data_IF_655423662917
#
_entry.id   IF_655423662917
#
_cell.length_a   1.000
_cell.length_b   1.000
_cell.length_c   1.000
_cell.angle_alpha   90.00
_cell.angle_beta   90.00
_cell.angle_gamma   90.00
#
_symmetry.space_group_name_H-M   'P 1'
#
loop_
_entity.id
_entity.type
_entity.pdbx_description
1 polymer ?
#
# COMPACT_ATOMS: atom_id res chain seq x y z
N UNK A 1 22.22 -11.90 -18.64
CA UNK A 1 21.08 -12.53 -18.10
C UNK A 1 19.91 -11.68 -18.67
N UNK A 2 19.08 -13.04 -19.36
CA UNK A 2 18.02 -12.41 -20.50
C UNK A 2 16.99 -12.17 -19.40
N UNK A 3 15.75 -11.02 -20.27
CA UNK A 3 14.94 -10.27 -19.29
C UNK A 3 14.36 -11.04 -18.17
N UNK A 4 13.88 -12.61 -18.78
CA UNK A 4 13.23 -13.08 -17.42
C UNK A 4 14.26 -13.64 -16.29
N UNK A 5 15.10 -14.01 -16.49
CA UNK A 5 16.21 -13.79 -15.57
C UNK A 5 16.15 -12.12 -14.68
N UNK A 6 16.29 -11.21 -14.99
CA UNK A 6 16.13 -9.85 -14.67
C UNK A 6 14.44 -9.71 -13.86
N UNK A 7 13.42 -9.89 -14.29
CA UNK A 7 12.35 -9.77 -13.62
C UNK A 7 11.92 -11.04 -12.99
N UNK A 8 13.05 -12.10 -12.44
CA UNK A 8 12.58 -12.69 -11.49
C UNK A 8 13.06 -12.54 -10.35
N UNK A 9 14.71 -11.85 -10.57
CA UNK A 9 15.69 -11.39 -9.29
C UNK A 9 15.02 -10.32 -8.78
N UNK A 10 14.55 -9.37 -9.59
CA UNK A 10 14.07 -8.17 -9.16
C UNK A 10 12.78 -8.06 -8.50
N UNK A 11 11.40 -9.23 -9.18
CA UNK A 11 10.46 -9.94 -8.11
C UNK A 11 11.03 -10.38 -6.85
N UNK A 12 11.91 -11.13 -7.05
CA UNK A 12 12.42 -11.98 -5.76
C UNK A 12 12.92 -11.04 -4.49
N UNK A 13 13.55 -10.29 -5.30
CA UNK A 13 14.54 -9.38 -4.09
C UNK A 13 13.00 -8.25 -3.72
N UNK A 14 12.24 -7.68 -4.44
CA UNK A 14 10.95 -6.79 -3.86
C UNK A 14 10.19 -7.68 -2.67
N UNK A 15 9.75 -8.86 -3.06
CA UNK A 15 9.40 -9.62 -2.18
C UNK A 15 10.03 -10.43 -0.68
N UNK A 16 11.24 -10.44 -0.93
CA UNK A 16 11.97 -10.57 0.11
C UNK A 16 11.96 -8.87 1.41
N UNK A 17 11.93 -7.93 0.70
CA UNK A 17 12.23 -6.72 1.86
C UNK A 17 10.51 -6.97 2.26
N UNK A 18 9.58 -6.96 1.55
CA UNK A 18 8.51 -7.44 2.92
C UNK A 18 8.25 -8.42 3.69
N UNK A 19 9.11 -10.00 3.27
CA UNK A 19 9.59 -10.84 4.48
C UNK A 19 10.87 -10.27 5.47
N UNK A 20 11.47 -9.51 5.42
CA UNK A 20 12.51 -8.62 6.62
C UNK A 20 11.25 -7.75 7.40
N UNK A 21 10.24 -6.96 6.96
CA UNK A 21 9.19 -6.37 7.53
C UNK A 21 9.50 -7.29 8.55
N UNK A 22 8.27 -8.28 7.99
CA UNK A 22 7.63 -9.53 8.88
C UNK A 22 8.52 -10.11 9.73
N UNK A 23 9.39 -10.29 9.77
CA UNK A 23 10.98 -11.01 10.53
C UNK A 23 10.88 -9.93 11.61
N UNK A 24 11.13 -8.76 11.22
CA UNK A 24 11.80 -7.56 11.85
C UNK A 24 10.52 -7.53 13.34
N UNK A 25 9.09 -7.15 12.88
CA UNK A 25 7.68 -7.16 13.72
C UNK A 25 8.22 -8.23 14.38
N UNK A 26 8.01 -9.59 13.78
CA UNK A 26 8.18 -10.76 14.72
C UNK A 26 9.28 -11.03 15.61
N UNK A 27 10.31 -10.54 15.61
CA UNK A 27 11.36 -10.50 16.34
C UNK A 27 10.95 -9.39 17.50
N UNK A 28 10.46 -8.75 17.15
CA UNK A 28 10.34 -7.10 18.40
C UNK A 28 8.70 -7.30 19.19
N UNK A 29 7.80 -7.95 18.92
CA UNK A 29 6.55 -8.38 19.56
C UNK A 29 6.12 -9.85 19.82
N UNK A 30 6.91 -10.55 19.12
CA UNK A 30 6.70 -11.70 19.32
C UNK A 30 5.95 -12.49 17.95
N UNK A 31 6.05 -13.96 17.85
CA UNK A 31 5.68 -14.65 16.55
C UNK A 31 4.28 -14.33 16.09
N UNK A 32 3.30 -14.77 16.79
CA UNK A 32 1.84 -15.11 17.09
C UNK A 32 1.20 -13.22 16.57
N UNK A 33 2.19 -12.46 17.79
CA UNK A 33 1.33 -11.05 17.89
C UNK A 33 1.97 -10.70 16.55
N UNK A 34 3.05 -10.50 15.73
CA UNK A 34 4.00 -9.95 14.93
C UNK A 34 3.18 -10.59 13.46
N UNK A 35 2.88 -11.94 13.45
CA UNK A 35 1.86 -12.56 12.53
C UNK A 35 0.74 -11.80 12.23
N UNK A 36 -0.36 -11.61 12.98
CA UNK A 36 -1.40 -10.71 13.25
C UNK A 36 -1.23 -9.67 12.74
N UNK A 37 -0.20 -8.69 13.11
CA UNK A 37 -0.43 -7.35 12.89
C UNK A 37 0.01 -7.34 11.68
N UNK A 38 1.21 -7.97 10.85
CA UNK A 38 1.14 -7.95 9.22
C UNK A 38 -0.18 -8.82 8.59
N UNK A 39 -0.36 -9.45 8.94
CA UNK A 39 -1.45 -10.17 8.39
C UNK A 39 -3.14 -8.91 8.43
N UNK A 40 -2.91 -8.04 9.63
CA UNK A 40 -4.06 -6.97 9.32
C UNK A 40 -3.51 -5.60 9.03
N UNK A 41 -2.11 -5.66 8.22
CA UNK A 41 -1.57 -4.67 7.57
C UNK A 41 -1.45 -4.87 6.10
N UNK A 42 -2.50 -5.39 5.62
CA UNK A 42 -2.07 -5.70 3.89
C UNK A 42 -1.73 -4.59 2.85
N UNK A 43 -2.37 -3.46 3.44
CA UNK A 43 -1.37 -2.53 2.86
C UNK A 43 0.17 -2.39 2.99
N UNK A 44 0.87 -3.11 3.46
CA UNK A 44 2.14 -3.10 3.72
C UNK A 44 2.83 -4.47 3.15
N UNK A 45 2.03 -5.45 4.02
CA UNK A 45 2.51 -6.94 3.91
C UNK A 45 2.10 -7.41 3.00
N UNK A 46 0.76 -7.87 2.25
CA UNK A 46 0.48 -7.98 1.20
C UNK A 46 0.92 -7.42 0.44
N UNK A 47 0.63 -6.17 -0.09
CA UNK A 47 2.06 -5.45 -1.30
C UNK A 47 2.75 -5.86 -1.39
N UNK A 48 3.85 -5.73 -0.20
CA UNK A 48 5.64 -6.21 -0.31
C UNK A 48 5.56 -7.71 -0.88
N UNK A 49 5.13 -8.43 -0.46
CA UNK A 49 5.60 -9.94 -0.61
C UNK A 49 4.08 -10.50 -1.66
N UNK A 50 3.49 -10.05 -2.12
CA UNK A 50 2.57 -10.57 -3.36
C UNK A 50 2.34 -9.78 -4.28
N UNK A 51 1.66 -8.23 -4.35
CA UNK A 51 1.30 -7.66 -5.17
C UNK A 51 2.32 -6.85 -6.35
N UNK A 52 3.38 -6.47 -5.09
CA UNK A 52 4.36 -5.70 -5.98
C UNK A 52 5.40 -6.58 -6.62
N UNK A 53 5.78 -7.98 -6.23
CA UNK A 53 6.21 -8.91 -6.90
C UNK A 53 6.10 -9.09 -7.74
N UNK A 54 4.68 -9.59 -8.09
CA UNK A 54 3.93 -10.16 -9.40
C UNK A 54 4.06 -8.65 -9.92
N UNK A 55 3.37 -7.18 -9.97
CA UNK A 55 3.89 -6.36 -10.71
C UNK A 55 5.15 -6.09 -11.29
N UNK A 56 5.82 -6.34 -10.64
CA UNK A 56 7.55 -6.23 -11.24
C UNK A 56 7.27 -7.27 -12.40
N UNK A 57 7.64 -8.44 -12.22
CA UNK A 57 7.11 -9.85 -13.11
C UNK A 57 6.12 -9.20 -14.01
N UNK A 58 5.55 -8.64 -14.33
CA UNK A 58 4.86 -8.32 -15.18
C UNK A 58 4.46 -7.01 -16.14
N UNK A 59 5.10 -6.00 -15.37
CA UNK A 59 6.33 -5.03 -15.89
C UNK A 59 7.40 -5.49 -16.53
N UNK A 60 8.18 -6.48 -16.29
CA UNK A 60 9.44 -6.80 -17.02
C UNK A 60 9.29 -7.66 -18.07
N UNK A 61 8.10 -8.72 -18.02
CA UNK A 61 7.98 -9.20 -18.77
C UNK A 61 6.82 -8.66 -20.34
N UNK A 62 6.65 -8.04 -20.04
CA UNK A 62 4.80 -7.12 -20.77
C UNK A 62 5.62 -5.68 -21.32
N UNK A 63 6.64 -5.23 -20.73
CA UNK A 63 6.80 -4.28 -21.18
C UNK A 63 7.94 -4.18 -22.42
N UNK A 64 7.13 -3.97 -23.87
CA UNK A 64 8.20 -3.56 -24.76
C UNK A 64 9.44 -2.36 -24.86
N UNK A 65 10.64 -2.92 -24.35
CA UNK A 65 11.72 -2.10 -24.53
C UNK A 65 11.89 -1.11 -25.36
N UNK A 66 11.35 -1.30 -26.54
CA UNK A 66 11.45 -0.34 -28.10
C UNK A 66 9.99 0.73 -28.00
N UNK A 67 9.30 0.96 -26.73
CA UNK A 67 8.91 2.06 -26.66
C UNK A 67 9.38 2.93 -26.15
N UNK A 68 9.98 2.10 -24.67
CA UNK A 68 10.79 3.29 -23.91
C UNK A 68 11.96 4.27 -25.07
N UNK A 69 12.70 3.04 -25.70
CA UNK A 69 13.40 3.78 -27.11
C UNK A 69 13.19 4.83 -27.77
N UNK A 70 11.63 4.34 -28.26
CA UNK A 70 10.73 5.75 -28.79
C UNK A 70 10.70 7.20 -28.26
N UNK A 71 10.25 6.36 -26.73
CA UNK A 71 9.84 7.74 -25.67
C UNK A 71 11.40 8.49 -25.39
N UNK A 72 12.42 7.87 -25.43
CA UNK A 72 13.68 8.55 -25.36
C UNK A 72 14.52 8.89 -26.16
N UNK A 73 13.84 8.57 -27.51
CA UNK A 73 14.66 9.16 -28.97
C UNK A 73 14.06 10.84 -28.82
N UNK A 74 12.83 10.80 -28.88
CA UNK A 74 12.13 12.25 -29.24
C UNK A 74 12.79 13.00 -27.60
N UNK A 75 13.43 14.40 -28.26
CA UNK A 75 13.95 15.28 -26.75
C UNK A 75 12.48 15.48 -26.20
N UNK A 76 11.47 16.18 -26.60
CA UNK A 76 9.91 17.11 -26.13
C UNK A 76 9.45 15.57 -24.86
N UNK A 77 9.07 14.17 -25.60
CA UNK A 77 8.98 13.42 -24.46
C UNK A 77 9.84 12.82 -23.52
N UNK A 78 10.99 13.07 -23.93
CA UNK A 78 12.03 12.33 -22.58
C UNK A 78 11.68 13.19 -21.60
N UNK A 79 12.06 14.76 -22.13
CA UNK A 79 12.00 15.69 -21.00
C UNK A 79 11.01 15.89 -20.13
N UNK A 80 9.42 15.49 -20.88
CA UNK A 80 7.90 15.53 -20.37
C UNK A 80 7.85 14.06 -19.50
N UNK A 81 8.79 12.81 -19.72
CA UNK A 81 9.10 11.98 -18.86
C UNK A 81 9.91 12.06 -17.52
N UNK A 82 10.97 12.75 -17.92
CA UNK A 82 11.53 13.25 -17.18
C UNK A 82 11.17 14.32 -15.90
N UNK A 83 10.42 15.44 -16.27
CA UNK A 83 9.51 15.93 -15.48
C UNK A 83 8.52 15.17 -14.85
N UNK A 84 7.72 14.73 -15.32
CA UNK A 84 6.81 14.21 -14.69
C UNK A 84 7.11 13.28 -13.98
N UNK A 85 8.33 12.28 -14.23
CA UNK A 85 8.66 11.26 -13.70
C UNK A 85 9.47 11.51 -12.21
N UNK A 86 9.58 12.65 -12.28
CA UNK A 86 10.65 13.77 -11.12
C UNK A 86 9.54 13.68 -10.08
N UNK A 87 8.61 14.88 -10.54
CA UNK A 87 7.54 15.68 -9.82
C UNK A 87 6.83 14.35 -9.16
N UNK A 88 6.22 13.48 -9.88
CA UNK A 88 5.79 12.20 -9.35
C UNK A 88 6.55 11.56 -8.45
N UNK A 89 7.63 11.14 -8.50
CA UNK A 89 8.63 10.62 -7.39
C UNK A 89 9.03 11.08 -6.17
N UNK A 90 9.27 12.70 -6.83
CA UNK A 90 9.62 13.68 -5.81
C UNK A 90 8.22 13.93 -4.71
N UNK A 91 6.84 13.85 -5.33
CA UNK A 91 5.80 13.79 -5.00
C UNK A 91 5.46 12.64 -3.72
N UNK A 92 6.19 11.67 -4.16
CA UNK A 92 5.38 10.16 -3.70
C UNK A 92 6.43 9.93 -2.52
N UNK A 93 8.03 10.16 -2.55
CA UNK A 93 9.25 9.90 -1.59
C UNK A 93 8.20 11.06 -0.43
N UNK A 94 8.10 12.10 -0.97
CA UNK A 94 7.40 13.61 0.00
C UNK A 94 6.68 13.12 0.74
N UNK A 95 6.01 12.20 0.74
CA UNK A 95 4.66 12.10 1.04
C UNK A 95 4.52 10.85 1.96
N UNK A 96 5.08 9.64 1.10
CA UNK A 96 5.80 8.71 1.91
C UNK A 96 6.57 9.29 3.15
N UNK A 97 7.81 10.16 2.55
CA UNK A 97 7.99 10.50 4.44
C UNK A 97 7.73 11.11 5.11
N UNK A 98 6.77 12.29 5.18
CA UNK A 98 6.10 12.84 5.74
C UNK A 98 4.62 12.09 6.49
N UNK A 99 4.33 10.92 5.97
CA UNK A 99 3.30 9.98 6.26
C UNK A 99 4.19 9.29 7.35
N UNK A 100 5.24 8.85 7.01
CA UNK A 100 5.97 7.68 8.26
C UNK A 100 6.38 8.41 9.43
N UNK A 101 6.45 10.27 9.40
CA UNK A 101 6.99 11.16 10.23
C UNK A 101 5.92 11.14 11.14
N UNK A 102 4.81 11.96 10.00
CA UNK A 102 3.66 12.07 10.97
C UNK A 102 2.50 11.25 11.61
N UNK A 103 2.99 10.15 11.16
CA UNK A 103 2.25 8.80 11.57
C UNK A 103 3.16 8.61 12.98
N UNK A 104 4.31 8.88 13.27
CA UNK A 104 5.10 8.19 14.28
C UNK A 104 4.75 9.46 15.42
N UNK A 105 5.03 10.71 15.04
CA UNK A 105 4.70 11.94 16.04
C UNK A 105 3.41 12.86 16.21
N UNK A 106 2.62 12.00 15.32
CA UNK A 106 0.77 12.53 15.39
C UNK A 106 -0.34 11.50 16.00
N UNK A 107 0.11 9.99 15.43
CA UNK A 107 -0.78 9.24 15.79
C UNK A 107 -0.93 8.18 16.84
N UNK A 108 0.45 8.14 17.77
CA UNK A 108 0.22 7.38 18.66
C UNK A 108 0.99 6.35 18.08
N UNK A 109 2.99 5.92 17.85
CA UNK A 109 3.27 4.82 17.28
C UNK A 109 3.06 3.57 17.92
N UNK A 110 2.89 2.81 17.12
CA UNK A 110 3.07 0.94 17.41
C UNK A 110 3.99 0.86 18.25
N UNK A 111 3.87 0.11 19.25
CA UNK A 111 4.70 -0.42 20.46
C UNK A 111 6.18 -1.34 19.38
N UNK A 112 5.83 -1.62 18.18
CA UNK A 112 6.81 -2.27 17.22
C UNK A 112 7.94 -0.82 16.53
N UNK A 113 7.09 0.16 16.76
CA UNK A 113 7.78 1.65 15.67
C UNK A 113 8.69 1.97 16.75
N UNK A 114 8.78 1.96 18.58
CA UNK A 114 9.55 2.64 18.77
C UNK A 114 11.03 1.75 19.41
N UNK A 115 11.90 2.62 19.83
CA UNK A 115 13.24 1.86 19.66
C UNK A 115 14.14 1.04 20.90
N UNK A 116 12.91 0.96 22.18
CA UNK A 116 12.83 0.29 22.94
C UNK A 116 13.88 0.29 24.28
N UNK A 117 13.82 1.19 25.45
CA UNK A 117 13.57 -0.30 26.39
C UNK A 117 12.64 0.54 27.63
N UNK A 118 12.77 1.74 27.76
CA UNK A 118 11.31 2.58 28.41
C UNK A 118 9.93 2.04 28.41
N UNK A 119 9.53 2.48 27.11
CA UNK A 119 8.26 2.19 26.63
C UNK A 119 7.59 1.19 26.58
N UNK A 120 8.55 -0.22 25.96
CA UNK A 120 8.76 -1.97 25.92
C UNK A 120 8.06 -2.47 27.46
N UNK A 121 8.73 -1.37 28.31
CA UNK A 121 8.75 -2.23 29.54
C UNK A 121 7.86 -1.75 30.09
N UNK A 122 7.04 -0.55 29.98
CA UNK A 122 5.83 0.13 30.73
C UNK A 122 4.81 -0.49 29.74
N UNK A 123 4.64 -0.41 28.09
CA UNK A 123 3.64 -1.69 27.43
C UNK A 123 3.72 -2.46 27.51
N UNK A 124 3.85 -3.44 28.36
CA UNK A 124 4.40 -4.94 27.70
C UNK A 124 3.47 -5.58 26.48
N UNK A 125 4.00 -5.38 25.27
CA UNK A 125 3.69 -5.32 24.17
C UNK A 125 2.08 -6.37 23.82
N UNK A 126 2.45 -8.01 24.31
CA UNK A 126 1.38 -8.81 24.09
C UNK A 126 0.31 -8.10 25.42
N UNK A 127 0.64 -7.79 26.35
CA UNK A 127 -0.60 -7.74 27.33
C UNK A 127 -1.23 -6.12 26.68
N UNK A 128 -0.54 -5.38 25.91
CA UNK A 128 -0.92 -4.17 25.54
C UNK A 128 -1.74 -4.49 24.29
N UNK A 129 -1.42 -5.02 23.38
CA UNK A 129 -1.85 -5.56 21.86
C UNK A 129 -3.39 -6.30 22.47
N UNK A 130 -3.28 -7.42 23.59
CA UNK A 130 -4.62 -8.11 24.03
C UNK A 130 -5.42 -6.98 24.64
N UNK A 131 -5.09 -6.01 25.28
CA UNK A 131 -6.10 -5.25 26.17
C UNK A 131 -6.74 -4.37 25.00
N UNK A 132 -5.52 -3.71 23.73
CA UNK A 132 -6.53 -2.67 23.33
C UNK A 132 -6.99 -3.61 22.11
N UNK A 133 -7.17 -4.62 21.75
CA UNK A 133 -7.94 -5.72 20.61
C UNK A 133 -8.83 -5.70 21.58
N UNK A 134 -9.15 -5.89 22.85
CA UNK A 134 -10.12 -6.38 23.86
C UNK A 134 -11.22 -4.89 24.21
N UNK A 135 -10.45 -3.49 24.07
CA UNK A 135 -10.82 -2.86 23.97
C UNK A 135 -11.43 -2.06 22.72
N UNK A 136 -10.47 -1.84 22.10
CA UNK A 136 -10.78 -2.27 20.19
C UNK A 136 -12.22 -3.07 20.13
N UNK A 137 -12.28 -4.43 20.40
CA UNK A 137 -13.30 -5.27 20.21
C UNK A 137 -14.75 -4.45 21.17
N UNK A 138 -14.24 -4.18 22.43
CA UNK A 138 -15.48 -3.46 23.54
C UNK A 138 -16.32 -2.26 23.18
N UNK A 139 -15.55 -1.27 22.68
CA UNK A 139 -16.01 -0.02 22.27
C UNK A 139 -16.36 -0.18 20.84
N UNK A 140 -16.11 -1.15 19.89
CA UNK A 140 -16.80 -1.77 18.54
C UNK A 140 -18.31 -2.06 18.72
N UNK A 141 -18.31 -3.08 19.86
CA UNK A 141 -19.19 -3.95 19.79
C UNK A 141 -20.47 -2.93 20.50
N UNK A 142 -20.02 -1.80 21.51
CA UNK A 142 -20.84 -0.94 21.90
C UNK A 142 -21.54 -0.16 20.94
N UNK A 143 -21.19 -0.10 19.55
CA UNK A 143 -21.29 1.12 18.80
C UNK A 143 -20.86 1.97 19.13
N UNK A 144 -19.66 2.34 20.37
CA UNK A 144 -19.52 3.74 20.66
C UNK A 144 -18.83 4.71 19.72
N UNK A 145 -19.30 6.17 19.66
CA UNK A 145 -19.46 6.90 18.58
C UNK A 145 -17.88 7.75 19.01
N UNK A 146 -16.73 6.53 19.83
CA UNK A 146 -16.10 7.39 20.49
C UNK A 146 -15.14 6.21 20.44
N UNK A 147 -14.14 6.20 19.21
CA UNK A 147 -13.04 5.42 19.16
C UNK A 147 -11.78 6.16 20.19
N UNK A 148 -11.97 7.41 20.73
CA UNK A 148 -11.20 8.72 20.72
C UNK A 148 -10.57 8.29 22.51
N UNK A 149 -11.52 7.32 23.33
CA UNK A 149 -11.15 7.61 24.81
C UNK A 149 -10.22 6.80 25.40
N UNK A 150 -10.06 5.33 24.35
CA UNK A 150 -8.72 4.63 24.33
C UNK A 150 -7.23 4.89 23.49
N UNK A 151 -7.96 5.45 22.37
CA UNK A 151 -6.71 5.86 21.66
C UNK A 151 -6.11 7.43 22.31
N UNK A 152 -6.71 8.55 23.26
CA UNK A 152 -6.47 9.52 24.16
C UNK A 152 -5.68 8.82 25.24
N UNK A 153 -6.18 7.50 26.05
CA UNK A 153 -5.53 7.43 27.22
C UNK A 153 -4.13 6.66 26.52
N UNK A 154 -4.11 5.99 25.44
CA UNK A 154 -2.80 5.48 24.80
C UNK A 154 -1.81 6.43 24.26
N UNK A 155 -2.13 7.31 23.81
CA UNK A 155 -1.79 8.72 23.17
C UNK A 155 -1.20 9.37 24.18
N UNK A 156 -1.85 9.55 25.25
CA UNK A 156 -1.07 9.96 26.47
C UNK A 156 0.23 9.82 27.56
N UNK A 157 -0.26 8.06 27.50
CA UNK A 157 0.58 6.87 28.00
C UNK A 157 1.88 7.23 26.90
N UNK A 158 1.91 7.40 26.08
CA UNK A 158 3.00 7.11 25.02
C UNK A 158 3.76 8.31 25.22
N UNK A 159 2.79 9.49 25.31
CA UNK A 159 3.74 11.47 25.46
C UNK A 159 4.22 11.11 26.47
N UNK A 160 3.73 10.30 27.61
CA UNK A 160 4.17 10.37 29.09
C UNK A 160 5.66 10.15 28.86
N UNK A 161 5.88 8.23 28.21
CA UNK A 161 6.83 7.99 28.04
C UNK A 161 7.75 8.65 27.06
N UNK A 162 7.47 9.00 25.77
CA UNK A 162 8.38 9.35 25.13
C UNK A 162 9.16 10.67 25.05
N UNK A 163 8.30 11.81 26.05
CA UNK A 163 8.57 13.14 26.40
C UNK A 163 7.48 14.12 25.74
N UNK A 164 8.20 15.21 25.63
CA UNK A 164 7.39 16.18 24.85
C UNK A 164 8.45 16.21 23.27
N UNK A 165 9.25 15.94 23.31
CA UNK A 165 9.96 15.53 21.80
C UNK A 165 9.84 14.21 21.16
N UNK A 166 8.77 14.22 20.27
CA UNK A 166 8.27 13.42 19.83
C UNK A 166 9.33 13.41 18.15
N UNK A 167 11.03 13.01 18.41
CA UNK A 167 11.34 13.49 17.44
C UNK A 167 11.93 11.81 16.86
N UNK A 168 10.75 11.60 15.23
CA UNK A 168 10.60 10.52 14.80
C UNK A 168 12.16 9.42 14.35
N UNK A 169 13.25 10.56 14.09
CA UNK A 169 14.43 9.79 14.14
C UNK A 169 15.54 9.25 14.88
N UNK A 170 14.91 9.85 16.31
CA UNK A 170 15.70 9.60 17.57
C UNK A 170 15.30 8.46 18.09
N UNK A 171 13.58 8.20 18.35
CA UNK A 171 12.79 7.85 19.23
C UNK A 171 12.05 6.64 18.21
N UNK A 172 12.27 6.22 16.90
CA UNK A 172 11.70 4.98 16.27
C UNK A 172 12.69 4.48 15.94
N UNK A 173 11.79 3.00 15.79
CA UNK A 173 12.95 1.44 16.15
C UNK A 173 13.30 1.41 14.16
N UNK A 174 14.44 0.77 14.25
CA UNK A 174 14.71 0.07 12.97
C UNK A 174 13.34 -0.09 12.00
N UNK A 175 12.62 -0.73 12.85
CA UNK A 175 11.62 -1.58 11.57
C UNK A 175 10.55 -0.31 11.47
N UNK A 176 10.17 0.65 11.95
CA UNK A 176 9.79 2.09 11.90
C UNK A 176 10.20 2.40 10.36
N UNK A 177 11.17 2.74 10.18
CA UNK A 177 12.26 2.97 9.60
C UNK A 177 12.08 2.60 8.28
N UNK A 178 12.11 1.48 7.79
CA UNK A 178 12.03 0.20 7.30
C UNK A 178 10.48 0.16 6.72
N UNK A 179 9.88 -0.20 7.86
CA UNK A 179 8.56 0.32 6.87
C UNK A 179 8.13 1.85 6.26
N UNK A 180 8.44 2.91 6.66
CA UNK A 180 8.85 4.11 6.17
C UNK A 180 9.39 4.29 4.88
N UNK A 181 10.96 3.37 4.76
CA UNK A 181 11.31 3.11 3.53
C UNK A 181 10.24 2.23 2.43
N UNK A 182 9.90 1.25 2.69
CA UNK A 182 9.05 0.59 2.22
C UNK A 182 7.68 1.05 1.40
N UNK A 183 7.35 1.69 2.38
CA UNK A 183 5.89 2.63 1.95
C UNK A 183 6.36 3.82 0.87
N UNK A 184 7.25 4.49 1.00
CA UNK A 184 8.34 5.36 -0.36
C UNK A 184 8.71 4.62 -1.16
N UNK A 185 9.66 3.22 -1.44
CA UNK A 185 9.11 2.56 -2.27
C UNK A 185 7.73 2.38 -3.49
N UNK A 186 6.85 1.79 -2.32
CA UNK A 186 5.90 1.80 -3.06
C UNK A 186 5.15 2.90 -3.65
N UNK A 187 4.86 4.25 -3.25
CA UNK A 187 4.30 5.05 -3.94
C UNK A 187 5.21 5.43 -5.38
N UNK A 188 6.81 5.32 -4.60
CA UNK A 188 7.56 5.85 -5.80
C UNK A 188 7.82 5.05 -7.33
N UNK A 189 6.86 3.66 -7.22
CA UNK A 189 6.83 2.84 -8.30
C UNK A 189 5.49 2.69 -8.53
N UNK A 190 4.12 3.24 -8.20
CA UNK A 190 3.16 3.60 -8.35
C UNK A 190 3.31 5.04 -8.86
N UNK A 191 4.05 5.60 -8.77
CA UNK A 191 4.57 7.32 -9.81
C UNK A 191 4.81 7.23 -10.59
N UNK A 192 6.21 6.26 -10.77
CA UNK A 192 6.81 5.89 -12.41
C UNK A 192 5.36 5.16 -13.05
N UNK A 193 4.50 4.41 -12.94
CA UNK A 193 3.90 3.72 -13.74
C UNK A 193 2.72 4.79 -14.05
N UNK A 194 2.58 5.97 -13.11
CA UNK A 194 1.36 6.88 -13.64
C UNK A 194 1.93 7.57 -14.74
N UNK A 195 3.27 7.79 -14.35
CA UNK A 195 4.30 8.95 -15.26
C UNK A 195 4.20 8.37 -16.24
N UNK A 196 4.58 7.15 -16.76
CA UNK A 196 4.71 6.02 -17.68
C UNK A 196 2.98 5.99 -18.95
N UNK A 197 2.42 6.23 -17.77
CA UNK A 197 1.12 6.21 -18.53
C UNK A 197 0.59 7.34 -19.40
N UNK A 198 1.04 8.61 -18.45
CA UNK A 198 0.75 9.66 -18.99
C UNK A 198 1.71 10.38 -19.73
N UNK A 199 2.77 9.75 -20.32
CA UNK A 199 3.86 10.29 -21.35
C UNK A 199 3.36 9.53 -22.73
N UNK A 200 2.95 8.21 -22.53
CA UNK A 200 2.85 7.29 -23.20
C UNK A 200 1.56 7.83 -24.29
N UNK A 201 0.16 8.49 -23.23
CA UNK A 201 -0.30 8.98 -23.62
C UNK A 201 -0.67 10.27 -24.50
N UNK A 202 0.55 11.47 -24.21
CA UNK A 202 1.02 12.79 -24.45
C UNK A 202 1.45 12.11 -25.77
N UNK A 203 2.80 11.03 -25.90
CA UNK A 203 3.48 10.81 -26.96
C UNK A 203 2.31 10.03 -28.26
N UNK A 204 1.41 9.69 -28.15
CA UNK A 204 0.22 8.99 -28.55
C UNK A 204 1.36 7.63 -29.40
N UNK A 205 1.62 7.05 -28.33
CA UNK A 205 2.43 5.51 -28.48
C UNK A 205 1.85 4.45 -27.77
N UNK A 206 0.98 4.28 -27.95
CA UNK A 206 -0.10 3.04 -27.21
C UNK A 206 0.08 2.40 -27.87
N UNK A 207 0.46 1.40 -27.86
CA UNK A 207 0.13 0.30 -28.52
C UNK A 207 -0.58 -0.85 -27.99
N UNK A 208 -1.44 -1.73 -28.15
CA UNK A 208 -2.34 -3.04 -27.74
C UNK A 208 -1.53 -3.43 -26.85
N UNK A 209 -0.47 -4.09 -27.30
CA UNK A 209 0.39 -4.36 -25.37
C UNK A 209 0.79 -3.96 -24.49
N UNK A 210 1.72 -2.88 -24.99
CA UNK A 210 1.44 -1.74 -23.64
C UNK A 210 0.36 -1.56 -23.01
N UNK A 211 -0.66 -1.04 -23.83
CA UNK A 211 -1.97 -0.61 -22.86
C UNK A 211 -2.36 -1.99 -22.20
N UNK A 212 -2.18 -3.57 -22.51
CA UNK A 212 -2.34 -4.83 -21.83
C UNK A 212 -1.76 -4.47 -20.84
N UNK A 213 -0.38 -4.44 -20.98
CA UNK A 213 0.50 -4.29 -20.02
C UNK A 213 0.53 -3.60 -18.82
N UNK A 214 0.46 -2.22 -18.75
CA UNK A 214 -0.16 -0.94 -18.42
C UNK A 214 -1.54 -1.33 -17.18
N UNK A 215 -2.44 -1.94 -18.32
CA UNK A 215 -3.98 -2.05 -17.29
C UNK A 215 -3.75 -3.50 -16.52
N UNK A 216 -3.13 -4.21 -16.59
CA UNK A 216 -2.84 -5.59 -15.43
C UNK A 216 -2.05 -4.60 -14.65
N UNK A 217 -1.06 -3.81 -14.76
CA UNK A 217 -0.29 -3.52 -13.55
C UNK A 217 -0.95 -2.11 -12.85
N UNK A 218 -1.87 -1.51 -13.54
CA UNK A 218 -2.77 -0.88 -12.76
C UNK A 218 -4.02 -1.39 -11.98
N UNK A 219 -4.21 -2.76 -12.84
CA UNK A 219 -5.08 -3.56 -11.88
C UNK A 219 -4.66 -3.93 -10.16
N UNK A 220 -3.36 -4.80 -10.43
CA UNK A 220 -2.84 -4.78 -9.58
C UNK A 220 -2.27 -3.93 -8.47
N UNK A 221 -2.02 -2.87 -8.80
CA UNK A 221 -1.82 -1.32 -8.02
C UNK A 221 -3.46 -0.88 -7.24
N UNK A 222 -4.67 -1.14 -8.02
CA UNK A 222 -6.00 -1.04 -7.81
C UNK A 222 -6.48 -1.72 -6.46
N UNK A 223 -6.09 -3.18 -6.53
CA UNK A 223 -6.33 -3.78 -5.41
C UNK A 223 -5.54 -4.01 -3.88
N UNK A 224 -4.33 -2.66 -4.20
CA UNK A 224 -3.49 -2.43 -3.13
C UNK A 224 -4.28 -1.17 -2.12
N UNK A 225 -4.99 -0.30 -2.92
CA UNK A 225 -5.73 0.84 -2.55
C UNK A 225 -6.92 0.33 -1.54
N UNK A 226 -7.81 -0.83 -2.39
CA UNK A 226 -8.80 -1.15 -1.71
C UNK A 226 -8.80 -1.70 -0.45
N UNK A 227 -7.30 -1.98 0.10
CA UNK A 227 -6.83 -2.53 1.50
C UNK A 227 -6.30 -1.59 2.57
N UNK A 228 -5.88 -0.29 2.09
CA UNK A 228 -4.65 0.59 2.36
C UNK A 228 -5.70 1.75 3.60
N UNK A 229 -6.74 1.64 3.10
CA UNK A 229 -8.12 2.50 4.54
C UNK A 229 -8.00 1.28 5.35
N UNK A 230 -8.09 0.40 5.20
CA UNK A 230 -8.19 -0.59 6.25
C UNK A 230 -6.69 -1.17 7.00
N UNK A 231 -5.81 -1.01 6.42
CA UNK A 231 -4.48 -0.91 6.48
C UNK A 231 -4.09 0.39 8.17
N UNK A 232 -4.31 1.62 7.53
CA UNK A 232 -4.41 2.73 8.08
C UNK A 232 -5.64 2.59 9.09
N UNK A 233 -6.55 2.05 9.38
CA UNK A 233 -7.65 1.63 10.48
C UNK A 233 -6.68 1.18 11.36
N UNK A 234 -6.06 0.27 10.99
CA UNK A 234 -5.84 -0.68 11.91
C UNK A 234 -4.55 0.09 12.57
N UNK A 235 -3.73 0.22 11.47
CA UNK A 235 -2.07 0.79 12.19
C UNK A 235 -2.25 2.17 13.14
N UNK A 236 -3.66 3.30 12.82
CA UNK A 236 -3.86 3.97 14.18
C UNK A 236 -5.02 3.64 14.95
N UNK A 237 -5.33 2.80 15.19
CA UNK A 237 -6.32 2.40 16.50
C UNK A 237 -7.59 1.93 15.96
N UNK A 238 -8.04 2.27 15.16
CA UNK A 238 -9.43 2.52 15.10
C UNK A 238 -10.27 3.78 14.29
N UNK A 239 -8.70 4.65 14.08
CA UNK A 239 -9.12 6.05 13.83
C UNK A 239 -8.08 6.38 12.11
N UNK A 240 -9.51 7.00 11.41
CA UNK A 240 -9.10 7.25 10.04
C UNK A 240 -8.69 8.82 9.64
N UNK A 241 -7.36 9.01 9.91
CA UNK A 241 -7.28 10.75 10.25
C UNK A 241 -7.08 11.34 8.48
N UNK A 242 -8.43 11.88 8.18
CA UNK A 242 -8.66 12.59 6.97
C UNK A 242 -7.03 13.60 6.88
N UNK A 243 -6.28 13.91 7.11
CA UNK A 243 -5.05 14.98 6.64
C UNK A 243 -3.89 14.22 6.46
N UNK A 244 -3.68 12.81 6.98
CA UNK A 244 -2.78 11.98 6.09
C UNK A 244 -3.18 11.13 5.22
N UNK A 245 -4.57 11.08 5.32
CA UNK A 245 -5.21 9.72 4.41
C UNK A 245 -5.53 10.67 2.52
N UNK A 246 -5.61 11.90 2.58
CA UNK A 246 -6.31 12.63 1.33
C UNK A 246 -4.92 12.33 0.24
N UNK A 247 -3.31 12.24 0.22
CA UNK A 247 -2.60 11.52 -0.35
C UNK A 247 -3.09 10.45 -1.11
N UNK A 248 -3.69 9.35 -0.28
CA UNK A 248 -4.03 8.00 -0.62
C UNK A 248 -5.50 8.27 -1.30
N UNK A 249 -6.11 8.87 -1.34
CA UNK A 249 -7.47 9.12 -1.99
C UNK A 249 -7.18 9.89 -3.13
N UNK A 250 -6.33 10.50 -3.66
CA UNK A 250 -5.89 11.56 -4.56
C UNK A 250 -5.44 10.72 -5.80
N UNK A 251 -4.34 9.36 -4.86
CA UNK A 251 -3.90 8.66 -5.84
C UNK A 251 -4.27 7.57 -6.56
N UNK A 252 -5.80 7.23 -5.66
CA UNK A 252 -6.55 6.26 -5.94
C UNK A 252 -8.03 6.62 -6.83
N UNK A 253 -8.10 8.23 -6.81
CA UNK A 253 -8.77 8.82 -7.84
C UNK A 253 -7.80 8.78 -8.90
N UNK A 254 -6.47 9.39 -9.32
CA UNK A 254 -6.01 9.17 -10.15
C UNK A 254 -5.42 7.96 -11.09
N UNK A 255 -5.35 6.73 -10.06
CA UNK A 255 -5.30 5.62 -10.55
C UNK A 255 -6.72 5.16 -11.10
N UNK A 256 -8.17 5.52 -10.39
CA UNK A 256 -9.05 5.01 -11.33
C UNK A 256 -9.21 5.91 -12.64
N UNK A 257 -9.10 7.43 -12.37
CA UNK A 257 -8.62 7.65 -13.90
C UNK A 257 -8.13 7.09 -15.13
N UNK A 258 -6.87 6.93 -14.63
CA UNK A 258 -5.85 6.03 -15.50
C UNK A 258 -6.24 5.67 -16.00
N UNK A 259 -7.09 4.26 -15.47
CA UNK A 259 -7.37 3.22 -15.23
C UNK A 259 -9.00 3.09 -16.87
N UNK A 260 -9.81 4.39 -16.43
CA UNK A 260 -10.81 4.45 -16.96
C UNK A 260 -10.46 5.36 -18.64
N UNK A 261 -9.64 6.09 -18.39
CA UNK A 261 -8.93 6.41 -20.17
C UNK A 261 -7.91 4.95 -20.37
N UNK A 262 -7.22 4.57 -19.81
CA UNK A 262 -6.73 3.20 -20.48
C UNK A 262 -7.95 2.44 -21.04
N UNK A 263 -8.92 2.29 -20.13
CA UNK A 263 -10.23 1.19 -20.71
C UNK A 263 -11.02 1.77 -21.86
N UNK A 264 -11.32 2.97 -21.72
CA UNK A 264 -11.87 4.15 -23.15
C UNK A 264 -10.65 4.19 -24.88
N UNK A 265 -9.39 3.44 -24.10
CA UNK A 265 -8.75 3.51 -25.39
C UNK A 265 -8.53 1.71 -25.98
N UNK A 266 -8.99 1.23 -25.21
CA UNK A 266 -9.51 -0.02 -25.47
C UNK A 266 -10.15 -0.56 -26.82
N UNK A 267 -10.22 -1.30 -27.24
CA UNK A 267 -11.39 -2.25 -27.75
C UNK A 267 -12.42 -2.79 -27.12
N UNK A 268 -13.42 -2.14 -26.48
CA UNK A 268 -14.70 -2.76 -25.52
C UNK A 268 -14.37 -3.88 -25.21
N UNK A 269 -14.03 -5.33 -26.20
CA UNK A 269 -14.33 -6.15 -26.01
C UNK A 269 -13.41 -7.08 -25.93
N UNK A 270 -12.30 -6.48 -24.99
CA UNK A 270 -11.36 -7.29 -24.28
C UNK A 270 -11.08 -7.13 -22.84
N UNK A 271 -10.91 -8.65 -22.27
CA UNK A 271 -11.35 -9.07 -21.12
C UNK A 271 -10.39 -7.96 -19.77
N UNK A 272 -9.08 -8.10 -20.63
CA UNK A 272 -8.15 -6.89 -19.43
C UNK A 272 -9.10 -5.72 -19.76
N UNK A 273 -9.29 -5.25 -20.10
CA UNK A 273 -9.95 -3.64 -20.03
C UNK A 273 -11.19 -3.44 -19.16
N UNK A 274 -11.98 -4.32 -19.65
CA UNK A 274 -13.15 -4.59 -18.51
C UNK A 274 -12.61 -4.37 -17.23
N UNK A 275 -12.09 -5.66 -17.10
CA UNK A 275 -11.60 -5.80 -15.24
C UNK A 275 -10.30 -4.72 -14.80
N UNK A 276 -10.00 -4.12 -15.65
CA UNK A 276 -9.43 -3.03 -15.14
C UNK A 276 -9.65 -2.04 -15.15
N UNK A 277 -10.74 -1.52 -15.73
CA UNK A 277 -11.86 -0.56 -15.87
C UNK A 277 -12.74 -0.19 -14.67
N UNK A 278 -13.34 -1.64 -14.56
CA UNK A 278 -14.10 -2.48 -13.41
C UNK A 278 -13.74 -2.10 -11.86
N UNK A 279 -12.44 -2.33 -12.01
CA UNK A 279 -11.13 -2.38 -10.65
C UNK A 279 -10.80 -0.81 -10.47
N UNK A 280 -10.74 0.04 -11.17
CA UNK A 280 -10.04 0.87 -11.19
C UNK A 280 -11.82 2.32 -10.71
N UNK A 281 -13.01 1.76 -11.57
CA UNK A 281 -14.66 2.65 -10.81
C UNK A 281 -13.98 2.08 -9.43
N UNK A 282 -14.44 1.17 -9.08
CA UNK A 282 -14.35 0.09 -7.94
C UNK A 282 -13.48 1.22 -6.71
N UNK A 283 -11.78 1.13 -6.74
CA UNK A 283 -11.33 2.26 -6.51
C UNK A 283 -11.50 3.64 -6.29
N UNK A 284 -12.06 4.19 -7.13
CA UNK A 284 -12.64 5.52 -7.29
C UNK A 284 -13.72 5.61 -6.32
N UNK A 285 -14.66 4.86 -6.29
CA UNK A 285 -16.50 4.14 -5.43
C UNK A 285 -15.37 4.37 -3.96
N UNK A 286 -14.52 3.43 -3.45
CA UNK A 286 -13.81 3.37 -2.26
C UNK A 286 -13.25 4.34 -1.24
N UNK A 287 -12.30 5.08 -2.40
CA UNK A 287 -11.67 6.30 -2.22
C UNK A 287 -12.61 7.57 -1.45
N UNK A 288 -13.43 7.18 -2.38
CA UNK A 288 -14.76 8.55 -2.09
C UNK A 288 -15.72 7.67 -0.95
N UNK A 289 -16.01 6.76 -0.84
CA UNK A 289 -16.79 6.23 0.25
C UNK A 289 -15.58 6.60 1.57
N UNK A 290 -14.35 5.90 1.48
CA UNK A 290 -13.58 6.56 2.32
C UNK A 290 -13.33 8.04 2.84
N UNK A 291 -13.34 8.62 1.96
CA UNK A 291 -13.38 10.39 2.02
C UNK A 291 -14.96 10.91 2.68
N UNK A 292 -15.76 9.95 2.05
CA UNK A 292 -17.20 11.44 2.38
C UNK A 292 -17.66 10.08 3.82
N UNK A 293 -17.66 8.78 3.83
CA UNK A 293 -18.42 8.42 4.38
C UNK A 293 -17.29 7.53 5.83
N UNK A 294 -16.00 7.65 6.30
CA UNK A 294 -15.34 6.84 7.02
C UNK A 294 -15.80 6.15 7.96
N UNK A 295 -17.23 5.92 8.00
CA UNK A 295 -17.56 5.30 9.47
C UNK A 295 -18.06 4.48 8.31
N UNK A 296 -18.35 3.83 7.03
CA UNK A 296 -18.31 2.68 6.02
C UNK A 296 -17.27 2.17 6.32
N UNK A 297 -15.83 2.49 6.20
CA UNK A 297 -14.96 1.71 6.45
C UNK A 297 -14.54 0.79 7.67
N UNK A 298 -14.96 2.03 8.64
CA UNK A 298 -14.46 1.16 10.02
C UNK A 298 -15.63 0.53 10.56
N UNK A 299 -16.98 0.00 9.93
CA UNK A 299 -17.65 -0.74 9.86
C UNK A 299 -17.26 -2.02 8.86
N UNK A 300 -16.47 -2.15 7.88
CA UNK A 300 -16.09 -3.14 7.45
C UNK A 300 -14.60 -3.25 7.60
N UNK A 301 -13.95 -2.94 8.40
CA UNK A 301 -12.56 -3.17 9.10
C UNK A 301 -12.46 -3.50 10.52
N UNK A 302 -13.69 -3.43 11.35
CA UNK A 302 -14.30 -4.42 12.10
C UNK A 302 -14.88 -5.49 12.10
N UNK A 303 -14.85 -6.22 10.85
CA UNK A 303 -15.99 -7.23 10.29
C UNK A 303 -14.14 -7.90 10.00
N UNK A 304 -13.81 -7.47 9.18
CA UNK A 304 -12.16 -8.00 9.63
C UNK A 304 -11.15 -8.07 10.50
N UNK A 305 -11.49 -7.34 11.47
CA UNK A 305 -10.68 -7.56 12.43
C UNK A 305 -10.80 -8.72 13.33
N UNK A 306 -12.03 -9.15 13.09
CA UNK A 306 -12.17 -10.76 13.85
C UNK A 306 -11.58 -11.82 13.20
N UNK A 307 -10.80 -11.85 12.18
CA UNK A 307 -10.32 -12.90 11.69
C UNK A 307 -9.25 -13.15 12.44
N UNK A 308 -8.85 -14.36 12.31
CA UNK A 308 -6.79 -14.85 12.63
C UNK A 308 -6.12 -14.26 11.69
N UNK A 309 -4.93 -14.52 12.37
CA UNK A 309 -4.02 -13.83 10.87
C UNK A 309 -3.81 -15.28 10.30
N UNK A 310 -4.24 -16.47 10.52
CA UNK A 310 -4.48 -17.78 9.76
C UNK A 310 -5.34 -17.58 8.70
N UNK A 311 -6.67 -16.94 8.73
CA UNK A 311 -7.87 -16.84 8.10
C UNK A 311 -7.56 -15.57 7.02
N UNK A 312 -6.58 -14.58 7.28
CA UNK A 312 -6.14 -13.60 6.82
C UNK A 312 -5.04 -14.31 5.59
N UNK A 313 -4.17 -15.12 6.08
CA UNK A 313 -3.18 -15.17 5.45
C UNK A 313 -3.79 -16.54 4.09
N UNK A 314 -5.17 -17.55 4.54
CA UNK A 314 -5.89 -17.98 3.42
C UNK A 314 -6.60 -16.89 2.14
N UNK A 315 -7.09 -16.25 2.82
CA UNK A 315 -7.52 -14.64 1.99
C UNK A 315 -6.50 -13.91 1.05
N UNK A 316 -5.19 -13.72 1.93
CA UNK A 316 -4.42 -13.31 0.67
C UNK A 316 -3.71 -13.75 -0.22
N UNK A 317 -3.63 -15.66 0.72
CA UNK A 317 -3.62 -16.75 -0.76
C UNK A 317 -4.16 -17.03 -2.07
N UNK A 318 -5.41 -16.94 -1.11
CA UNK A 318 -6.48 -17.24 -2.35
C UNK A 318 -6.32 -15.45 -3.55
N UNK A 319 -6.11 -14.33 -2.72
CA UNK A 319 -6.29 -13.09 -3.36
C UNK A 319 -4.73 -13.50 -4.45
N UNK A 320 -4.02 -13.93 -3.97
CA UNK A 320 -2.85 -14.29 -4.20
C UNK A 320 -2.13 -14.27 -5.73
N UNK A 321 -3.32 -15.85 -5.39
CA UNK A 321 -3.47 -17.21 -6.25
C UNK A 321 -4.23 -16.35 -8.20
N UNK A 322 -5.77 -15.49 -7.59
CA UNK A 322 -6.22 -15.37 -8.39
C UNK A 322 -5.38 -13.78 -9.26
N UNK A 323 -4.88 -12.99 -8.48
CA UNK A 323 -4.22 -12.16 -9.25
C UNK A 323 -3.29 -12.93 -10.19
N UNK A 324 -2.49 -13.75 -10.01
CA UNK A 324 -1.08 -14.89 -11.01
C UNK A 324 -1.82 -14.87 -11.79
N UNK A 325 -2.88 -15.93 -11.39
CA UNK A 325 -3.77 -16.42 -12.38
C UNK A 325 -4.52 -15.73 -13.35
N UNK A 326 -4.94 -14.65 -13.15
CA UNK A 326 -5.68 -13.44 -14.07
C UNK A 326 -4.36 -12.54 -15.05
N UNK A 327 -2.78 -12.57 -14.10
CA UNK A 327 -1.94 -12.36 -15.16
C UNK A 327 -1.30 -13.23 -16.13
N UNK A 328 -1.62 -14.72 -15.76
CA UNK A 328 -1.24 -15.60 -16.69
C UNK A 328 -2.08 -15.84 -17.63
N UNK A 329 -3.46 -15.69 -17.47
CA UNK A 329 -4.19 -15.39 -18.28
C UNK A 329 -4.71 -14.50 -19.36
N UNK A 330 -4.14 -13.71 -18.91
CA UNK A 330 -4.60 -12.42 -19.45
C UNK A 330 -2.55 -11.49 -20.42
N UNK A 331 -1.41 -12.86 -19.73
CA UNK A 331 -0.41 -12.90 -20.66
C UNK A 331 -0.18 -12.92 -22.13
N UNK A 332 0.31 -11.80 -23.01
CA UNK A 332 0.35 -11.62 -24.11
C UNK A 332 1.51 -13.15 -24.34
N UNK A 333 1.27 -14.03 -25.33
CA UNK A 333 1.41 -15.28 -26.09
C UNK A 333 1.60 -16.20 -25.03
N UNK A 334 0.39 -16.78 -24.53
CA UNK A 334 -0.18 -18.06 -24.61
C UNK A 334 -0.64 -18.42 -25.94
#
# INVERSE_FOLDING_TARGET
>A
MNRRQAGAVLATATGALGLIDLALVCRQIGIQEGLTCAAHDPGKFFFHVVLLPIAVLALTFSFPVGVLERVWSDRRKRMALVVVATALISSAAIYGGSDAVRGFERRAPWPADVRKSIVAGALDAPTYLARERALLRAEVRAKSKHPSVARAEYTQRVEALLGVERDYWSQSSFRAKWAGGLTILGATFAGVILATIGVLVLARALERETVRALSLIVMLLSTWLLFRGYSEWWGNLGELSFGTYTPFVIVGIAIGVATFFLWLLHEWKHPIAVAAGTLGAGVAVVAGIEKFKPEWVAAVAIAVSDYSWSEMLVIYTALGLCSAGLVYLLWPDS
#
